data_IF_802092082721
#
_entry.id   IF_802092082721
#
_cell.length_a   1.000
_cell.length_b   1.000
_cell.length_c   1.000
_cell.angle_alpha   90.00
_cell.angle_beta   90.00
_cell.angle_gamma   90.00
#
_symmetry.space_group_name_H-M   'P 1'
#
loop_
_entity.id
_entity.type
_entity.pdbx_description
1 polymer ?
#
# COMPACT_ATOMS: atom_id res chain seq x y z
N UNK A 1 10.26 -6.74 -30.05
CA UNK A 1 9.83 -6.92 -29.41
C UNK A 1 9.33 -6.16 -28.11
N UNK A 2 8.52 -4.82 -28.45
CA UNK A 2 8.20 -3.81 -27.75
C UNK A 2 7.64 -4.22 -26.43
N UNK A 3 8.14 -3.88 -25.63
CA UNK A 3 7.65 -4.17 -24.39
C UNK A 3 6.41 -2.86 -23.71
N UNK A 4 5.43 -2.89 -24.50
CA UNK A 4 4.00 -1.74 -24.24
C UNK A 4 4.22 -2.29 -22.70
N UNK A 5 4.96 -1.08 -22.16
CA UNK A 5 4.33 -0.40 -20.69
C UNK A 5 3.19 -0.38 -20.33
N UNK A 6 2.51 -1.53 -19.46
CA UNK A 6 1.05 -1.67 -19.30
C UNK A 6 0.12 0.01 -19.00
N UNK A 7 1.01 0.55 -18.49
CA UNK A 7 0.44 1.93 -17.66
C UNK A 7 1.29 3.22 -18.48
N UNK A 8 0.63 4.24 -18.50
CA UNK A 8 0.55 5.53 -19.26
C UNK A 8 1.16 6.49 -17.81
N UNK A 9 2.10 7.37 -18.35
CA UNK A 9 2.74 8.40 -17.34
C UNK A 9 1.88 8.84 -16.46
N UNK A 10 0.78 9.43 -16.79
CA UNK A 10 -0.55 9.73 -15.99
C UNK A 10 -0.69 8.67 -15.02
N UNK A 11 -0.89 7.41 -15.30
CA UNK A 11 -1.70 6.58 -14.28
C UNK A 11 -0.56 6.05 -13.63
N UNK A 12 1.01 6.54 -14.18
CA UNK A 12 1.96 5.53 -13.39
C UNK A 12 1.98 6.77 -12.04
N UNK A 13 2.08 8.39 -11.96
CA UNK A 13 2.38 9.15 -11.30
C UNK A 13 0.66 9.04 -10.20
N UNK A 14 -0.27 8.31 -10.66
CA UNK A 14 -1.34 8.58 -9.93
C UNK A 14 -1.67 7.54 -9.25
N UNK A 15 -0.47 5.92 -9.31
CA UNK A 15 -0.57 4.89 -8.49
C UNK A 15 0.89 5.58 -7.70
N UNK A 16 1.84 5.88 -8.18
CA UNK A 16 2.83 6.20 -7.46
C UNK A 16 2.04 7.24 -6.17
N UNK A 17 1.20 7.90 -6.93
CA UNK A 17 0.93 8.84 -5.35
C UNK A 17 -0.17 8.00 -4.16
N UNK A 18 -0.67 7.09 -4.71
CA UNK A 18 -1.61 6.05 -4.15
C UNK A 18 -0.90 5.32 -3.42
N UNK A 19 0.45 5.20 -3.36
CA UNK A 19 1.37 3.58 -2.80
C UNK A 19 1.83 5.13 -2.02
N UNK A 20 2.69 6.12 -1.75
CA UNK A 20 2.59 7.35 -1.60
C UNK A 20 1.66 7.81 0.16
N UNK A 21 0.48 7.98 -0.52
CA UNK A 21 -0.08 8.40 0.54
C UNK A 21 -0.61 6.97 1.32
N UNK A 22 -0.42 5.84 1.03
CA UNK A 22 -1.05 4.23 2.02
C UNK A 22 0.41 4.30 2.83
N UNK A 23 1.63 4.71 2.60
CA UNK A 23 2.33 4.45 3.12
C UNK A 23 2.81 5.61 4.12
N UNK A 24 2.20 6.75 3.76
CA UNK A 24 3.19 8.38 4.65
C UNK A 24 3.02 8.08 6.15
N UNK A 25 1.82 7.46 6.70
CA UNK A 25 1.74 7.54 8.24
C UNK A 25 2.57 6.42 8.76
N UNK A 26 3.01 5.51 8.04
CA UNK A 26 4.06 4.74 8.04
C UNK A 26 5.72 5.57 8.08
N UNK A 27 5.64 6.23 7.72
CA UNK A 27 7.19 6.99 7.44
C UNK A 27 7.53 7.80 9.05
N UNK A 28 6.20 8.01 9.89
CA UNK A 28 6.99 8.29 11.39
C UNK A 28 7.67 7.14 12.23
N UNK A 29 7.20 5.93 11.60
CA UNK A 29 7.63 4.84 12.43
C UNK A 29 8.66 3.99 11.53
N UNK A 30 8.67 4.07 10.13
CA UNK A 30 9.58 3.20 9.40
C UNK A 30 10.61 4.26 9.70
N UNK A 31 12.22 3.18 9.79
CA UNK A 31 13.52 3.88 9.38
C UNK A 31 13.41 4.81 8.31
N UNK A 32 14.88 5.63 8.13
CA UNK A 32 14.57 6.60 7.10
C UNK A 32 15.06 6.10 5.95
N UNK A 33 16.09 4.80 5.93
CA UNK A 33 16.29 4.49 4.72
C UNK A 33 15.23 3.53 4.01
N UNK A 34 14.11 3.50 4.89
CA UNK A 34 12.86 2.44 3.71
C UNK A 34 12.23 3.57 2.88
N UNK A 35 12.13 5.00 3.79
CA UNK A 35 11.71 6.16 2.74
C UNK A 35 12.47 6.73 1.71
N UNK A 36 14.25 6.81 1.66
CA UNK A 36 14.71 7.00 0.57
C UNK A 36 14.57 5.73 -0.72
N UNK A 37 14.30 4.52 -0.18
CA UNK A 37 14.37 3.29 -1.25
C UNK A 37 13.09 3.93 -1.70
N UNK A 38 11.92 3.97 -0.79
CA UNK A 38 10.36 3.88 -1.68
C UNK A 38 10.83 5.36 -2.43
N UNK A 39 11.31 6.53 -2.26
CA UNK A 39 11.25 7.16 -3.02
C UNK A 39 12.18 7.16 -4.33
N UNK A 40 13.37 6.60 -4.29
CA UNK A 40 14.51 5.65 -5.15
C UNK A 40 14.00 4.79 -6.57
N UNK A 41 12.80 4.27 -5.90
CA UNK A 41 12.53 3.11 -6.39
C UNK A 41 11.41 3.59 -7.23
N UNK A 42 10.45 4.35 -6.83
CA UNK A 42 8.92 5.35 -7.03
C UNK A 42 9.75 6.66 -8.35
N UNK A 43 10.70 7.04 -8.37
CA UNK A 43 11.30 7.87 -9.32
C UNK A 43 12.05 7.10 -10.28
N UNK A 44 12.69 6.02 -10.00
CA UNK A 44 13.20 5.20 -11.12
C UNK A 44 11.96 4.86 -11.87
N UNK A 45 10.67 3.97 -11.45
CA UNK A 45 10.02 3.50 -11.91
C UNK A 45 9.01 4.67 -12.64
N UNK A 46 9.01 5.66 -12.19
CA UNK A 46 8.29 7.39 -13.28
C UNK A 46 9.40 7.34 -14.25
N UNK A 47 10.47 7.51 -14.47
CA UNK A 47 11.18 7.22 -15.29
C UNK A 47 11.72 7.00 -16.56
N UNK A 48 11.24 5.31 -15.99
CA UNK A 48 11.38 4.58 -16.48
C UNK A 48 9.93 4.19 -17.56
N UNK A 49 9.33 4.44 -16.79
CA UNK A 49 7.83 4.88 -18.36
C UNK A 49 7.96 5.89 -18.49
N UNK A 50 8.16 7.04 -18.43
CA UNK A 50 8.46 8.29 -19.32
C UNK A 50 9.40 7.62 -20.20
N UNK A 51 10.45 7.50 -20.09
CA UNK A 51 11.43 7.00 -21.37
C UNK A 51 11.44 5.52 -21.77
N UNK A 52 10.45 5.05 -21.25
CA UNK A 52 10.15 3.60 -22.02
C UNK A 52 11.46 2.69 -21.69
N UNK A 53 12.20 2.49 -20.40
CA UNK A 53 13.52 1.52 -19.82
C UNK A 53 12.63 0.50 -19.34
N UNK A 54 13.81 -0.57 -20.13
CA UNK A 54 13.22 -1.81 -19.48
C UNK A 54 13.27 -2.19 -18.23
N UNK A 55 12.20 -3.03 -17.66
CA UNK A 55 12.48 -3.43 -16.14
C UNK A 55 14.07 -3.97 -15.58
N UNK A 56 14.63 -3.52 -14.66
CA UNK A 56 15.49 -4.49 -13.79
C UNK A 56 15.97 -5.93 -13.89
N UNK A 57 16.57 -6.46 -13.91
CA UNK A 57 17.18 -7.86 -14.14
C UNK A 57 16.64 -8.34 -13.47
N UNK A 58 16.05 -9.89 -12.97
CA UNK A 58 15.67 -10.42 -11.86
C UNK A 58 17.04 -10.91 -11.41
N UNK A 59 18.50 -10.68 -11.39
CA UNK A 59 19.28 -10.84 -9.87
C UNK A 59 19.06 -9.51 -9.15
N UNK A 60 19.14 -8.32 -9.66
CA UNK A 60 19.33 -6.88 -9.18
C UNK A 60 17.44 -7.54 -8.45
N UNK A 61 16.62 -7.64 -8.43
CA UNK A 61 15.73 -7.59 -7.28
C UNK A 61 15.85 -8.55 -6.55
N UNK A 62 16.34 -9.84 -7.24
CA UNK A 62 16.39 -10.75 -6.14
C UNK A 62 17.46 -10.27 -5.05
N UNK A 63 18.81 -9.37 -5.27
CA UNK A 63 19.87 -8.90 -4.71
C UNK A 63 18.90 -7.88 -3.95
N UNK A 64 18.13 -6.85 -3.66
CA UNK A 64 17.43 -6.44 -3.41
C UNK A 64 16.30 -6.56 -2.35
N UNK A 65 15.77 -7.49 -2.83
CA UNK A 65 15.10 -8.32 -1.69
C UNK A 65 15.56 -8.93 -0.38
N UNK A 66 17.46 -9.72 -1.20
CA UNK A 66 18.26 -10.34 0.41
C UNK A 66 18.55 -9.34 1.19
N UNK A 67 18.83 -8.09 0.52
CA UNK A 67 19.04 -6.59 0.98
C UNK A 67 18.47 -5.96 2.43
N UNK A 68 16.88 -6.08 1.65
CA UNK A 68 15.78 -5.29 2.37
C UNK A 68 15.77 -6.53 3.85
N UNK A 69 15.45 -7.54 3.18
CA UNK A 69 14.96 -8.36 4.25
C UNK A 69 16.18 -8.62 5.08
N UNK A 70 17.55 -8.64 4.97
CA UNK A 70 18.13 -8.24 5.78
C UNK A 70 18.58 -7.21 6.85
N UNK A 71 18.07 -6.23 5.80
CA UNK A 71 18.34 -4.69 6.72
C UNK A 71 16.96 -4.74 7.59
N UNK A 72 16.00 -5.29 7.48
CA UNK A 72 14.82 -5.37 8.56
C UNK A 72 15.53 -6.24 9.58
N UNK A 73 15.67 -7.29 9.51
CA UNK A 73 16.01 -8.15 10.64
C UNK A 73 17.44 -7.58 11.27
N UNK A 74 18.29 -6.76 11.14
CA UNK A 74 19.45 -5.98 11.79
C UNK A 74 18.44 -5.05 12.60
N UNK A 75 17.39 -3.99 11.80
CA UNK A 75 16.73 -2.80 12.59
C UNK A 75 15.46 -3.68 13.58
N UNK A 76 14.74 -4.55 13.33
CA UNK A 76 14.18 -5.20 14.33
C UNK A 76 14.30 -6.15 14.90
N UNK A 77 15.49 -6.81 15.13
CA UNK A 77 15.61 -8.46 15.70
C UNK A 77 14.88 -9.25 15.18
N UNK A 78 13.58 -9.11 14.87
CA UNK A 78 12.72 -10.40 14.01
C UNK A 78 12.02 -9.93 13.01
N UNK A 79 11.70 -11.13 12.25
CA UNK A 79 10.89 -10.95 10.85
C UNK A 79 8.88 -11.09 11.50
N UNK A 80 9.28 -11.59 12.61
CA UNK A 80 7.78 -11.89 13.11
C UNK A 80 7.65 -10.57 14.38
N UNK A 81 5.91 -9.89 14.04
CA UNK A 81 5.66 -9.11 14.77
C UNK A 81 4.80 -7.92 14.03
N UNK A 82 4.26 -6.93 14.35
CA UNK A 82 3.35 -6.25 14.22
C UNK A 82 4.32 -5.10 13.32
N UNK A 83 5.10 -4.36 14.12
CA UNK A 83 6.35 -3.58 13.53
C UNK A 83 6.88 -4.20 11.62
N UNK A 84 7.07 -5.48 12.56
CA UNK A 84 8.27 -5.84 11.40
C UNK A 84 7.18 -6.88 10.11
N UNK A 85 6.15 -7.18 10.12
CA UNK A 85 5.17 -7.66 9.51
C UNK A 85 4.74 -6.21 8.48
N UNK A 86 4.41 -5.18 9.25
CA UNK A 86 4.07 -4.11 8.17
C UNK A 86 5.04 -3.61 7.54
N UNK A 87 6.38 -3.46 8.06
CA UNK A 87 7.96 -3.26 7.10
C UNK A 87 7.74 -4.26 6.26
N UNK A 88 7.61 -5.33 6.10
CA UNK A 88 7.84 -6.32 5.45
C UNK A 88 6.89 -6.43 4.04
N UNK A 89 5.45 -5.54 4.57
CA UNK A 89 4.54 -5.32 3.53
C UNK A 89 5.18 -3.98 2.82
N UNK A 90 5.48 -3.59 3.31
CA UNK A 90 5.68 -1.71 2.65
C UNK A 90 6.64 -1.89 1.50
N UNK A 91 7.86 -3.06 1.67
CA UNK A 91 9.09 -3.33 1.11
C UNK A 91 8.38 -4.54 0.49
N UNK A 92 7.11 -5.20 0.70
CA UNK A 92 6.62 -6.12 -1.03
C UNK A 92 5.93 -4.91 -1.82
N UNK A 93 5.30 -3.42 -1.35
CA UNK A 93 4.48 -3.09 -1.85
C UNK A 93 5.84 -2.43 -3.00
N UNK A 94 6.98 -1.54 -2.50
CA UNK A 94 8.01 -1.06 -3.13
C UNK A 94 8.66 -2.17 -4.21
N UNK A 95 8.83 -3.59 -3.90
CA UNK A 95 9.63 -4.16 -4.76
C UNK A 95 8.71 -4.68 -6.07
N UNK A 96 7.41 -4.86 -5.49
CA UNK A 96 6.42 -5.68 -6.42
C UNK A 96 6.27 -3.94 -7.57
N UNK A 97 6.26 -3.05 -7.62
CA UNK A 97 6.50 -1.59 -8.25
C UNK A 97 7.57 -2.05 -9.36
N UNK A 98 8.86 -2.92 -8.58
CA UNK A 98 9.55 -3.06 -9.72
C UNK A 98 8.97 -4.26 -10.72
N UNK A 99 7.98 -4.71 -10.46
CA UNK A 99 7.85 -6.26 -11.09
C UNK A 99 7.16 -6.04 -12.09
N UNK A 100 6.34 -4.73 -12.48
CA UNK A 100 5.27 -4.01 -13.21
C UNK A 100 5.20 -4.51 -14.54
N UNK A 101 4.88 -5.88 -14.52
CA UNK A 101 4.71 -6.29 -16.41
C UNK A 101 3.52 -6.83 -17.08
N UNK A 102 1.88 -7.01 -15.80
CA UNK A 102 1.06 -6.95 -16.53
C UNK A 102 -0.19 -6.48 -15.76
N UNK A 103 -1.22 -6.37 -16.82
CA UNK A 103 -2.61 -5.62 -15.29
C UNK A 103 -2.93 -6.17 -14.38
N UNK A 104 -2.44 -7.85 -13.83
CA UNK A 104 -2.46 -8.44 -13.17
C UNK A 104 -1.63 -7.67 -11.74
N UNK A 105 0.13 -7.64 -12.47
CA UNK A 105 0.76 -7.08 -11.80
C UNK A 105 0.32 -5.57 -10.78
N UNK A 106 -0.48 -4.90 -11.30
CA UNK A 106 -1.17 -3.85 -11.17
C UNK A 106 -2.29 -3.74 -9.92
N UNK A 107 -3.42 -4.63 -10.00
CA UNK A 107 -4.29 -5.46 -9.58
C UNK A 107 -3.41 -5.70 -8.16
N UNK A 108 -2.36 -6.53 -8.01
CA UNK A 108 -1.93 -6.55 -6.99
C UNK A 108 -1.40 -5.58 -5.88
N UNK A 109 -0.79 -4.71 -6.87
CA UNK A 109 -0.09 -3.69 -6.13
C UNK A 109 -1.58 -2.70 -5.67
N UNK A 110 -2.44 -2.47 -6.06
CA UNK A 110 -3.46 -1.81 -6.23
C UNK A 110 -4.17 -2.56 -4.36
N UNK A 111 -4.21 -3.67 -4.42
CA UNK A 111 -4.48 -5.17 -3.14
C UNK A 111 -3.65 -4.73 -2.06
N UNK A 112 -2.36 -4.76 -2.37
CA UNK A 112 -1.39 -4.61 -1.06
C UNK A 112 -1.46 -3.06 -0.72
N UNK A 113 -1.73 -1.93 -1.55
CA UNK A 113 -2.12 -0.82 -0.98
C UNK A 113 -3.20 -0.71 0.04
N UNK A 114 -4.35 -1.13 -0.06
CA UNK A 114 -5.67 -1.35 0.48
C UNK A 114 -5.01 -1.71 1.39
N UNK A 115 -4.11 -3.58 1.60
CA UNK A 115 -3.62 -3.87 2.98
C UNK A 115 -3.01 -2.63 3.62
N UNK A 116 -1.85 -1.97 2.91
CA UNK A 116 -0.72 -1.06 4.00
C UNK A 116 -2.66 -0.26 4.67
N UNK A 117 -3.30 0.36 4.07
CA UNK A 117 -4.24 1.17 4.87
C UNK A 117 -4.75 0.68 6.01
N UNK A 118 -5.46 -0.55 5.84
CA UNK A 118 -5.76 -1.41 7.06
C UNK A 118 -4.44 -1.47 8.35
N UNK A 119 -3.69 -1.64 7.86
CA UNK A 119 -2.34 -1.65 9.03
C UNK A 119 -2.46 -0.71 9.57
N UNK A 120 -2.66 0.63 9.08
CA UNK A 120 -2.54 1.99 9.83
C UNK A 120 -3.20 1.54 11.35
N UNK A 121 -4.56 0.89 11.03
CA UNK A 121 -5.65 0.90 12.53
C UNK A 121 -5.40 -0.53 13.32
N UNK A 122 -3.92 -0.93 13.03
CA UNK A 122 -3.22 -2.16 14.23
C UNK A 122 -2.33 -0.97 15.08
N UNK A 123 -2.24 0.27 14.49
CA UNK A 123 -1.59 1.32 15.34
C UNK A 123 -2.53 2.70 16.00
N UNK A 124 -3.69 3.14 15.44
CA UNK A 124 -4.08 4.11 15.85
C UNK A 124 -5.73 3.59 15.38
N UNK A 125 -6.77 4.15 16.37
CA UNK A 125 -8.09 3.95 15.90
C UNK A 125 -8.95 5.32 16.31
N UNK A 126 -8.42 6.13 16.20
CA UNK A 126 -8.44 7.98 16.11
C UNK A 126 -9.18 7.67 14.52
N UNK A 127 -10.07 8.66 15.29
CA UNK A 127 -11.81 9.28 13.82
C UNK A 127 -10.47 9.90 13.14
N UNK A 128 -9.23 10.19 12.99
CA UNK A 128 -8.66 11.03 11.98
C UNK A 128 -8.06 10.52 11.07
N UNK A 129 -7.67 8.99 11.89
CA UNK A 129 -6.71 8.23 10.90
C UNK A 129 -8.31 7.43 9.69
N UNK A 130 -9.70 7.48 10.77
CA UNK A 130 -10.29 6.62 9.45
C UNK A 130 -10.67 7.62 8.48
N UNK A 131 -11.17 8.93 8.67
CA UNK A 131 -11.27 9.61 7.74
C UNK A 131 -9.97 10.19 6.99
N UNK A 132 -8.71 9.90 7.03
CA UNK A 132 -7.81 9.97 6.13
C UNK A 132 -7.67 8.52 5.56
N UNK A 133 -8.01 7.43 5.69
CA UNK A 133 -8.03 5.94 5.12
C UNK A 133 -8.95 6.29 4.57
N UNK A 134 -10.37 6.50 4.53
CA UNK A 134 -11.47 6.76 3.98
C UNK A 134 -11.10 7.35 2.46
N UNK A 135 -10.72 8.85 2.79
CA UNK A 135 -9.87 9.87 1.43
C UNK A 135 -8.59 8.80 0.93
N UNK A 136 -8.07 8.34 1.76
CA UNK A 136 -6.79 7.90 0.79
C UNK A 136 -7.82 6.02 -0.10
N UNK A 137 -8.84 5.84 0.54
CA UNK A 137 -9.58 4.68 -0.33
C UNK A 137 -10.36 5.25 -1.23
N UNK A 138 -11.07 5.93 -0.74
CA UNK A 138 -11.66 6.66 -2.58
C UNK A 138 -10.74 7.15 -3.35
N UNK A 139 -9.23 7.64 -3.10
CA UNK A 139 -8.39 8.16 -4.12
C UNK A 139 -7.82 6.65 -5.22
N UNK A 140 -7.58 5.70 -4.03
CA UNK A 140 -7.34 4.07 -4.88
C UNK A 140 -8.27 3.63 -5.55
N UNK A 141 -9.57 3.62 -5.15
CA UNK A 141 -10.63 2.70 -5.48
C UNK A 141 -11.34 4.26 -7.22
N UNK A 142 -10.71 4.61 -6.70
CA UNK A 142 -10.88 5.67 -8.07
C UNK A 142 -10.06 4.72 -9.23
N UNK A 143 -8.78 5.40 -8.46
CA UNK A 143 -7.79 4.67 -9.59
C UNK A 143 -7.80 2.76 -10.41
N UNK A 144 -8.40 2.53 -9.32
CA UNK A 144 -9.03 0.91 -9.54
C UNK A 144 -9.63 0.65 -10.87
N UNK A 145 -10.99 1.77 -10.39
CA UNK A 145 -11.77 1.64 -11.41
C UNK A 145 -11.61 2.02 -12.97
N UNK A 146 -10.51 3.48 -12.94
CA UNK A 146 -10.16 3.56 -13.75
C UNK A 146 -9.20 3.22 -14.80
N UNK A 147 -8.78 1.91 -14.13
CA UNK A 147 -7.36 1.15 -14.63
C UNK A 147 -8.15 -0.15 -14.82
N UNK A 148 -9.43 -0.35 -14.50
CA UNK A 148 -10.25 -1.37 -14.91
C UNK A 148 -10.98 -1.18 -16.30
N UNK A 149 -11.68 -0.16 -15.94
CA UNK A 149 -12.48 0.01 -17.34
C UNK A 149 -11.63 0.26 -18.97
N UNK A 150 -12.33 -0.67 -19.49
CA UNK A 150 -11.51 -0.78 -21.69
C UNK A 150 -11.86 0.40 -21.74
N UNK A 151 -13.03 1.66 -21.62
CA UNK A 151 -13.10 3.42 -21.76
C UNK A 151 -12.90 3.77 -20.67
N UNK A 152 -12.13 4.99 -21.18
CA UNK A 152 -11.19 5.33 -19.53
C UNK A 152 -11.78 6.52 -19.81
N UNK A 153 -13.48 6.14 -18.44
CA UNK A 153 -13.73 8.06 -18.46
C UNK A 153 -13.38 8.51 -17.78
N UNK A 154 -13.99 9.76 -17.62
CA UNK A 154 -13.47 11.12 -17.11
C UNK A 154 -13.43 10.72 -15.29
N UNK A 155 -11.78 11.12 -14.72
CA UNK A 155 -11.50 11.56 -13.69
C UNK A 155 -12.77 10.93 -12.47
N UNK A 156 -13.80 12.70 -13.16
CA UNK A 156 -14.39 13.15 -11.88
C UNK A 156 -15.90 11.74 -11.46
N UNK A 157 -16.58 11.63 -12.98
CA UNK A 157 -17.29 10.62 -13.32
C UNK A 157 -16.87 9.17 -12.47
N UNK A 158 -15.38 8.48 -12.56
CA UNK A 158 -15.14 7.68 -11.87
C UNK A 158 -15.18 7.62 -10.36
N UNK A 159 -14.78 9.25 -10.01
CA UNK A 159 -14.60 9.70 -8.68
C UNK A 159 -15.83 9.77 -7.77
N UNK A 160 -16.86 10.32 -8.85
CA UNK A 160 -18.39 9.96 -8.09
C UNK A 160 -18.74 8.43 -8.09
N UNK A 161 -18.57 7.39 -8.98
CA UNK A 161 -18.61 6.18 -8.89
C UNK A 161 -18.13 5.60 -8.06
N UNK A 162 -16.70 5.80 -7.12
CA UNK A 162 -16.27 5.19 -6.44
C UNK A 162 -16.83 5.78 -4.90
N UNK A 163 -16.84 7.07 -4.50
CA UNK A 163 -17.85 7.27 -4.08
C UNK A 163 -19.55 6.72 -3.54
N UNK A 164 -19.98 6.29 -4.62
CA UNK A 164 -21.24 5.86 -4.36
C UNK A 164 -20.65 4.18 -3.89
N UNK A 165 -20.20 3.37 -4.40
CA UNK A 165 -19.85 2.41 -4.05
C UNK A 165 -19.07 1.83 -2.57
N UNK A 166 -18.21 3.06 -1.95
CA UNK A 166 -17.95 3.41 -0.82
C UNK A 166 -19.44 3.57 0.06
N UNK A 167 -20.24 4.44 -0.06
CA UNK A 167 -21.39 4.66 0.50
C UNK A 167 -22.52 3.81 0.46
N UNK A 168 -22.07 2.77 -0.29
CA UNK A 168 -23.14 1.65 -0.42
C UNK A 168 -22.48 0.63 0.67
N UNK A 169 -21.21 0.83 0.73
CA UNK A 169 -20.46 0.30 1.84
C UNK A 169 -20.61 -0.03 3.52
N UNK A 170 -21.29 1.62 3.36
CA UNK A 170 -21.37 1.84 5.18
C UNK A 170 -22.74 0.97 6.03
N UNK A 171 -23.31 0.73 5.11
CA UNK A 171 -24.65 0.15 5.71
C UNK A 171 -23.96 -1.63 5.62
N UNK A 172 -23.40 -2.25 5.19
CA UNK A 172 -22.96 -3.32 5.53
C UNK A 172 -21.54 -3.15 6.50
N UNK A 173 -20.83 -2.25 6.72
CA UNK A 173 -19.61 -1.60 7.69
C UNK A 173 -20.42 -1.41 9.19
N UNK A 174 -21.84 -1.25 9.09
CA UNK A 174 -22.23 -0.49 10.16
C UNK A 174 -23.29 -2.13 11.12
N UNK A 175 -23.41 -3.16 10.30
CA UNK A 175 -24.20 -3.98 10.56
C UNK A 175 -23.13 -5.01 10.65
N UNK A 176 -22.13 -4.72 10.60
CA UNK A 176 -20.78 -5.80 10.99
C UNK A 176 -19.98 -5.35 12.16
N UNK A 177 -20.41 -4.09 12.16
CA UNK A 177 -19.74 -3.35 13.28
C UNK A 177 -20.48 -3.46 14.52
N UNK A 178 -22.42 -3.59 14.41
CA UNK A 178 -23.10 -3.69 15.83
C UNK A 178 -23.27 -5.41 15.81
N UNK A 179 -22.74 -6.13 14.86
CA UNK A 179 -22.80 -7.77 14.78
C UNK A 179 -21.50 -8.71 15.73
N UNK A 180 -20.42 -7.65 15.31
CA UNK A 180 -19.14 -8.05 16.08
C UNK A 180 -18.28 -7.12 17.28
N UNK A 181 -18.57 -7.23 17.97
CA UNK A 181 -17.62 -6.70 19.43
C UNK A 181 -16.60 -6.58 18.86
N UNK A 182 -15.98 -5.33 19.50
CA UNK A 182 -14.51 -5.02 19.15
C UNK A 182 -14.01 -5.63 20.61
N UNK A 183 -13.06 -6.45 19.97
CA UNK A 183 -12.32 -6.82 21.03
C UNK A 183 -11.17 -6.41 21.71
N UNK A 184 -10.84 -6.07 22.69
CA UNK A 184 -10.26 -5.25 23.89
C UNK A 184 -9.00 -6.12 23.74
N UNK A 185 -7.95 -5.47 22.57
CA UNK A 185 -6.21 -5.86 23.04
C UNK A 185 -6.35 -6.78 21.78
N UNK A 186 -4.76 -7.17 21.46
CA UNK A 186 -4.01 -7.76 20.55
C UNK A 186 -4.28 -9.47 20.68
N UNK A 187 -5.18 -9.95 19.80
CA UNK A 187 -5.13 -11.24 19.71
C UNK A 187 -3.91 -12.38 19.27
N UNK A 188 -3.17 -11.05 18.98
CA UNK A 188 -1.63 -11.82 18.19
C UNK A 188 -0.17 -11.34 19.06
N UNK A 189 -0.51 -11.04 20.03
CA UNK A 189 0.15 -9.45 21.08
C UNK A 189 1.62 -11.08 21.94
N UNK A 190 2.86 -10.10 21.74
CA UNK A 190 3.74 -11.19 22.37
C UNK A 190 3.70 -10.76 24.00
N UNK A 191 3.77 -11.61 25.03
CA UNK A 191 3.07 -11.37 26.38
C UNK A 191 3.53 -9.48 26.87
N UNK A 192 4.38 -9.05 25.93
CA UNK A 192 5.27 -7.80 26.84
C UNK A 192 4.83 -7.18 26.26
N UNK A 193 3.80 -7.21 24.81
CA UNK A 193 2.39 -6.39 24.90
C UNK A 193 1.99 -5.60 24.91
N UNK A 194 1.00 -7.02 25.70
CA UNK A 194 -0.23 -6.98 26.48
C UNK A 194 -0.16 -5.99 28.06
N UNK A 195 0.83 -5.96 28.79
CA UNK A 195 0.93 -5.27 29.46
C UNK A 195 1.51 -3.73 29.50
N UNK A 196 2.12 -3.64 28.48
CA UNK A 196 2.13 -1.92 28.52
C UNK A 196 0.63 -0.94 29.03
N UNK A 197 -0.28 -1.01 28.93
CA UNK A 197 -1.33 -0.66 29.50
C UNK A 197 -1.86 -0.87 30.78
N UNK A 198 -1.04 -1.34 31.85
CA UNK A 198 -1.14 -1.36 32.82
C UNK A 198 -0.10 -0.97 33.74
N UNK A 199 0.58 0.54 33.51
CA UNK A 199 0.85 1.84 33.96
C UNK A 199 0.31 3.37 33.45
#
# INVERSE_FOLDING_TARGET
MSQMTVLDVRSTAFLLAGIGLSVAPHLGRLPLWFAALMVAVGVWRYVATARGWRLPHLAVRVALVGLVIAGIYIHFGTLIGRDAGVALLVVMLILKLLELKQRRDVMVLILLCYFTLSTHFLYDQSIWLAVYVAVVTWFIFTLHINLTQDQRGKLGENGRCALKLIAQALPLALVLFLLFPRIPGPIWGLPLDAYSNLT
#
